data_IF_982213064672
#
_entry.id   IF_982213064672
#
_cell.length_a   1.000
_cell.length_b   1.000
_cell.length_c   1.000
_cell.angle_alpha   90.00
_cell.angle_beta   90.00
_cell.angle_gamma   90.00
#
_symmetry.space_group_name_H-M   'P 1'
#
loop_
_entity.id
_entity.type
_entity.pdbx_description
1 polymer ?
#
# COMPACT_ATOMS: atom_id res chain seq x y z
N UNK A 1 23.54 31.21 -5.78
CA UNK A 1 22.17 31.37 -6.64
C UNK A 1 20.93 30.18 -5.83
N UNK A 2 20.45 30.83 -4.75
CA UNK A 2 19.08 29.92 -4.50
C UNK A 2 18.81 29.02 -4.38
N UNK A 3 18.96 27.79 -3.40
CA UNK A 3 18.39 26.62 -3.38
C UNK A 3 16.94 27.28 -4.01
N UNK A 4 16.40 26.67 -4.86
CA UNK A 4 14.57 26.72 -5.46
C UNK A 4 14.02 26.58 -4.68
N UNK A 5 13.20 27.60 -3.65
CA UNK A 5 12.39 27.39 -2.41
C UNK A 5 11.70 26.40 -2.70
N UNK A 6 11.62 25.30 -1.70
CA UNK A 6 10.36 24.47 -1.74
C UNK A 6 8.91 25.19 -1.80
N UNK A 7 8.34 24.72 -3.03
CA UNK A 7 7.23 25.50 -3.21
C UNK A 7 6.13 25.06 -2.07
N UNK A 8 6.29 25.61 -0.97
CA UNK A 8 4.87 25.34 -0.32
C UNK A 8 3.81 25.28 -1.13
N UNK A 9 2.96 24.61 -0.73
CA UNK A 9 1.41 24.78 -1.30
C UNK A 9 0.44 24.02 -0.61
N UNK A 10 -0.60 24.49 -0.83
CA UNK A 10 -1.98 24.12 -0.04
C UNK A 10 -2.98 23.15 -0.85
N UNK A 11 -3.03 22.11 -0.21
CA UNK A 11 -3.86 21.51 -1.35
C UNK A 11 -5.40 21.37 -0.80
N UNK A 12 -6.26 21.61 -1.65
CA UNK A 12 -7.85 22.06 -1.52
C UNK A 12 -8.70 20.66 -1.70
N UNK A 13 -8.80 20.11 -1.03
CA UNK A 13 -9.70 18.94 -1.25
C UNK A 13 -11.36 18.90 -1.29
N UNK A 14 -12.07 18.75 -2.48
CA UNK A 14 -13.34 18.57 -2.46
C UNK A 14 -13.99 16.99 -2.35
N UNK A 15 -15.15 16.72 -1.53
CA UNK A 15 -15.35 15.71 -1.20
C UNK A 15 -16.93 15.43 -2.20
N UNK A 16 -17.36 14.76 -2.61
CA UNK A 16 -18.73 14.28 -3.29
C UNK A 16 -19.26 13.17 -2.91
N UNK A 17 -19.77 13.22 -2.54
CA UNK A 17 -20.83 11.72 -1.47
C UNK A 17 -21.99 11.52 -2.36
N UNK A 18 -21.96 10.57 -3.35
CA UNK A 18 -23.08 10.15 -4.15
C UNK A 18 -24.47 10.24 -3.56
N UNK A 19 -24.40 9.56 -2.44
CA UNK A 19 -25.87 9.30 -2.08
C UNK A 19 -26.35 10.42 -0.82
N UNK A 20 -25.37 10.31 0.34
CA UNK A 20 -25.58 10.85 0.95
C UNK A 20 -23.73 10.95 2.21
N UNK A 21 -23.91 11.92 2.54
CA UNK A 21 -22.56 12.26 3.53
C UNK A 21 -23.22 10.85 5.09
N UNK A 22 -22.05 10.18 4.62
CA UNK A 22 -21.74 9.16 5.83
C UNK A 22 -21.64 9.45 7.37
N UNK A 23 -22.91 8.99 8.25
CA UNK A 23 -22.34 9.31 9.67
C UNK A 23 -20.89 8.81 10.22
N UNK A 24 -20.57 9.26 11.51
CA UNK A 24 -19.54 8.62 12.15
C UNK A 24 -19.61 7.27 12.37
N UNK A 25 -20.64 6.74 12.50
CA UNK A 25 -21.16 4.92 12.79
C UNK A 25 -20.69 4.16 11.71
N UNK A 26 -21.83 5.05 10.14
CA UNK A 26 -21.61 4.39 9.36
C UNK A 26 -19.94 4.29 8.61
N UNK A 27 -19.16 5.64 9.18
CA UNK A 27 -17.74 5.06 8.84
C UNK A 27 -16.86 4.10 9.38
N UNK A 28 -17.08 4.06 10.96
CA UNK A 28 -16.64 3.41 11.65
C UNK A 28 -16.72 1.81 11.29
N UNK A 29 -18.09 1.68 11.26
CA UNK A 29 -18.08 0.17 10.65
C UNK A 29 -18.30 -0.32 8.98
N UNK A 30 -17.52 0.92 8.35
CA UNK A 30 -17.68 0.61 6.89
C UNK A 30 -18.75 0.26 6.06
N UNK A 31 -19.67 0.83 6.08
CA UNK A 31 -21.27 0.48 5.72
C UNK A 31 -21.39 1.38 4.65
N UNK A 32 -21.06 2.80 4.77
CA UNK A 32 -21.54 3.59 4.08
C UNK A 32 -19.86 5.10 3.95
N UNK A 33 -19.38 5.78 3.37
CA UNK A 33 -20.26 5.37 1.88
C UNK A 33 -19.96 4.24 1.21
N UNK A 34 -20.94 3.94 -0.18
CA UNK A 34 -20.43 2.99 -1.02
C UNK A 34 -19.80 3.52 -1.99
N UNK A 35 -19.87 4.99 -2.56
CA UNK A 35 -19.29 5.78 -3.83
C UNK A 35 -18.57 7.29 -3.14
N UNK A 36 -17.31 7.50 -3.18
CA UNK A 36 -16.78 8.47 -3.03
C UNK A 36 -16.49 9.60 -4.37
N UNK A 37 -16.40 10.65 -4.62
CA UNK A 37 -15.26 11.07 -5.64
C UNK A 37 -14.88 12.30 -4.69
N UNK A 38 -13.59 12.19 -4.87
CA UNK A 38 -12.18 13.45 -4.17
C UNK A 38 -11.95 14.47 -5.66
N UNK A 39 -12.00 15.64 -5.29
CA UNK A 39 -11.32 16.41 -6.46
C UNK A 39 -10.56 17.20 -5.59
N UNK A 40 -9.22 16.74 -6.03
CA UNK A 40 -7.89 17.93 -5.42
C UNK A 40 -7.64 19.09 -6.00
N UNK A 41 -6.92 20.08 -5.54
CA UNK A 41 -6.36 20.96 -6.49
C UNK A 41 -5.62 21.67 -5.24
N UNK A 42 -4.24 21.93 -6.16
CA UNK A 42 -3.34 22.27 -5.44
C UNK A 42 -2.85 23.52 -5.77
N UNK A 43 -3.12 24.18 -4.50
CA UNK A 43 -2.74 26.42 -4.51
C UNK A 43 -1.48 26.64 -4.08
N UNK A 44 -0.61 27.19 -4.97
CA UNK A 44 0.60 28.11 -4.66
C UNK A 44 0.52 28.64 -3.67
N UNK A 45 1.68 28.72 -2.61
CA UNK A 45 1.48 29.79 -1.63
C UNK A 45 1.48 31.38 -2.35
N UNK A 46 2.11 31.30 -3.44
CA UNK A 46 2.19 32.79 -4.09
C UNK A 46 0.56 33.31 -4.68
N UNK A 47 0.05 32.64 -4.87
CA UNK A 47 -1.66 32.41 -5.17
C UNK A 47 -2.37 33.25 -3.91
N UNK A 48 -1.98 32.97 -3.09
CA UNK A 48 -2.69 32.73 -1.31
C UNK A 48 -2.59 34.55 -0.89
N UNK A 49 -3.09 35.38 -0.94
CA UNK A 49 -3.15 36.86 -0.78
C UNK A 49 -2.95 37.22 0.80
N UNK A 50 -1.52 38.19 1.21
CA UNK A 50 -1.19 37.61 2.80
C UNK A 50 -2.23 39.33 3.06
N UNK A 51 -2.80 39.61 2.52
CA UNK A 51 -3.49 41.17 3.10
C UNK A 51 -5.18 40.10 4.13
N UNK A 52 -5.63 40.83 5.14
CA UNK A 52 -6.59 40.03 5.17
C UNK A 52 -8.00 39.92 4.76
N UNK A 53 -8.05 41.35 4.56
CA UNK A 53 -9.14 41.93 3.53
C UNK A 53 -9.38 41.00 2.11
N UNK A 54 -8.02 40.84 1.17
CA UNK A 54 -7.89 40.28 0.30
C UNK A 54 -7.84 38.78 0.34
N UNK A 55 -7.57 38.13 1.75
CA UNK A 55 -7.75 37.28 1.90
C UNK A 55 -9.48 36.25 2.09
N UNK A 56 -10.14 37.37 2.57
CA UNK A 56 -11.52 36.89 3.08
C UNK A 56 -11.99 36.54 1.81
N UNK A 57 -12.16 38.08 0.70
CA UNK A 57 -12.29 37.79 -0.50
C UNK A 57 -12.12 36.70 -1.16
N UNK A 58 -10.63 36.24 -1.44
CA UNK A 58 -10.64 35.35 -2.34
C UNK A 58 -10.43 33.64 -1.39
N UNK A 59 -10.91 33.77 -0.49
CA UNK A 59 -11.64 32.74 0.54
C UNK A 59 -13.16 32.61 0.39
N UNK A 60 -14.10 33.59 0.07
CA UNK A 60 -15.18 33.62 -0.53
C UNK A 60 -15.52 33.39 -1.45
N UNK A 61 -14.72 33.70 -2.49
CA UNK A 61 -15.07 33.26 -3.93
C UNK A 61 -14.62 31.79 -4.06
N UNK A 62 -13.57 31.08 -3.10
CA UNK A 62 -13.07 29.86 -3.54
C UNK A 62 -14.20 29.17 -2.79
N UNK A 63 -15.08 29.25 -1.68
CA UNK A 63 -16.00 28.63 -1.07
C UNK A 63 -16.94 28.39 -2.50
N UNK A 64 -17.45 29.75 -2.80
CA UNK A 64 -18.64 29.98 -4.21
C UNK A 64 -18.29 28.82 -5.15
N UNK A 65 -17.31 28.53 -5.60
CA UNK A 65 -16.70 28.00 -6.66
C UNK A 65 -16.65 26.01 -6.57
N UNK A 66 -16.38 25.77 -5.01
CA UNK A 66 -16.80 24.45 -4.17
C UNK A 66 -18.25 24.15 -4.17
N UNK A 67 -18.72 25.44 -4.07
CA UNK A 67 -20.29 24.90 -4.01
C UNK A 67 -21.16 25.12 -5.52
N UNK A 68 -20.25 25.48 -6.17
CA UNK A 68 -20.69 25.24 -7.72
C UNK A 68 -20.40 24.12 -7.95
N UNK A 69 -18.84 23.81 -7.80
CA UNK A 69 -18.78 21.99 -8.02
C UNK A 69 -19.61 21.10 -7.69
N UNK A 70 -19.89 21.15 -6.41
CA UNK A 70 -20.63 20.44 -5.45
C UNK A 70 -21.96 20.01 -5.96
N UNK A 71 -22.66 21.35 -6.66
CA UNK A 71 -23.86 21.14 -7.32
C UNK A 71 -23.63 20.59 -8.65
N UNK A 72 -22.86 20.75 -9.75
CA UNK A 72 -22.77 20.25 -11.38
C UNK A 72 -21.81 18.52 -10.48
N UNK A 73 -21.85 18.10 -9.25
CA UNK A 73 -21.36 16.56 -8.96
C UNK A 73 -22.74 16.26 -8.75
N UNK A 74 -23.45 16.64 -7.77
CA UNK A 74 -25.04 16.24 -7.49
C UNK A 74 -25.67 15.93 -8.70
N UNK A 75 -25.55 17.42 -9.52
CA UNK A 75 -26.45 17.21 -11.09
C UNK A 75 -25.54 15.93 -12.22
N UNK A 76 -24.65 15.89 -12.37
CA UNK A 76 -24.00 15.28 -13.42
C UNK A 76 -23.47 13.89 -13.02
N UNK A 77 -22.99 13.62 -11.42
CA UNK A 77 -22.73 12.00 -10.66
C UNK A 77 -21.18 11.85 -10.99
N UNK A 78 -20.70 13.18 -11.22
CA UNK A 78 -19.11 12.98 -11.34
C UNK A 78 -18.54 14.32 -11.52
N UNK A 79 -17.34 14.35 -10.90
CA UNK A 79 -16.60 15.52 -10.95
C UNK A 79 -15.84 15.85 -13.00
N UNK A 80 -15.52 17.19 -12.74
CA UNK A 80 -14.88 17.86 -14.28
C UNK A 80 -13.25 17.04 -14.45
N UNK A 81 -12.75 16.53 -15.51
CA UNK A 81 -11.64 15.83 -15.80
C UNK A 81 -11.30 14.58 -15.09
N UNK A 82 -11.99 13.66 -14.97
CA UNK A 82 -11.66 12.24 -14.19
C UNK A 82 -10.34 12.24 -14.14
N UNK A 83 -9.62 11.30 -13.52
CA UNK A 83 -8.29 11.44 -13.25
C UNK A 83 -7.74 9.83 -14.41
N UNK A 84 -7.28 10.07 -15.60
CA UNK A 84 -7.30 8.65 -16.04
C UNK A 84 -6.42 7.40 -15.23
N UNK A 85 -7.03 7.59 -14.16
CA UNK A 85 -6.42 6.55 -13.00
C UNK A 85 -7.47 5.00 -14.44
N UNK A 86 -6.95 4.15 -15.04
CA UNK A 86 -7.71 3.54 -15.58
C UNK A 86 -8.32 2.59 -14.86
N UNK A 87 -9.36 2.04 -13.81
CA UNK A 87 -9.47 1.00 -13.00
C UNK A 87 -8.13 0.20 -13.23
N UNK A 88 -7.86 -0.08 -11.88
CA UNK A 88 -7.10 -1.13 -11.10
C UNK A 88 -7.79 -2.57 -12.30
N UNK A 89 -6.95 -2.68 -12.90
CA UNK A 89 -7.22 -4.34 -14.32
C UNK A 89 -7.52 -5.11 -13.05
N UNK A 90 -8.49 -5.95 -12.93
CA UNK A 90 -8.81 -6.87 -11.94
C UNK A 90 -8.20 -7.85 -12.26
N UNK A 91 -8.04 -8.55 -13.81
CA UNK A 91 -7.00 -9.33 -14.03
C UNK A 91 -5.68 -9.11 -13.53
N UNK A 92 -4.54 -8.23 -13.97
CA UNK A 92 -3.66 -7.73 -13.82
C UNK A 92 -3.04 -7.74 -12.21
N UNK A 93 -4.22 -7.61 -10.93
CA UNK A 93 -4.41 -7.63 -9.88
C UNK A 93 -4.19 -8.88 -9.39
N UNK A 94 -5.42 -10.17 -9.73
CA UNK A 94 -5.80 -11.46 -9.73
C UNK A 94 -4.01 -12.17 -9.89
N UNK A 95 -3.62 -11.83 -11.25
CA UNK A 95 -2.26 -12.21 -11.45
C UNK A 95 -1.14 -12.11 -10.70
N UNK A 96 -1.16 -11.29 -10.17
CA UNK A 96 -0.18 -10.74 -9.27
C UNK A 96 -0.26 -11.01 -8.29
N UNK A 97 -1.25 -11.31 -7.56
CA UNK A 97 -2.03 -11.99 -6.42
C UNK A 97 -1.52 -13.49 -6.45
N UNK A 98 -1.95 -14.44 -7.58
CA UNK A 98 -1.66 -16.01 -7.75
C UNK A 98 0.08 -15.61 -7.61
N UNK A 99 0.66 -15.04 -8.08
CA UNK A 99 2.09 -15.42 -8.62
C UNK A 99 2.35 -15.40 -7.06
N UNK A 100 2.02 -13.93 -6.29
CA UNK A 100 2.88 -13.73 -5.12
C UNK A 100 2.23 -14.93 -4.35
N UNK A 101 1.34 -15.87 -3.93
CA UNK A 101 0.76 -16.66 -3.07
C UNK A 101 1.40 -17.81 -3.84
N UNK A 102 1.99 -18.27 -5.03
CA UNK A 102 2.28 -19.11 -5.42
C UNK A 102 4.38 -19.57 -5.05
N UNK A 103 4.21 -18.16 -4.89
CA UNK A 103 5.94 -17.43 -5.03
C UNK A 103 6.37 -17.85 -3.72
N UNK A 104 5.41 -17.88 -2.52
CA UNK A 104 5.57 -17.48 -1.40
C UNK A 104 5.27 -19.12 -0.60
N UNK A 105 4.54 -20.41 -1.34
CA UNK A 105 4.10 -21.33 -0.91
C UNK A 105 5.59 -22.03 -1.51
N UNK A 106 5.96 -21.66 -2.54
CA UNK A 106 7.23 -22.36 -3.18
C UNK A 106 8.59 -22.07 -1.93
N UNK A 107 9.00 -20.74 -1.36
CA UNK A 107 9.53 -20.84 -0.88
C UNK A 107 9.27 -21.12 0.96
N UNK A 108 8.33 -21.00 1.12
CA UNK A 108 7.89 -21.85 2.45
C UNK A 108 8.40 -23.36 2.16
N UNK A 109 7.69 -24.16 1.30
CA UNK A 109 7.87 -25.53 1.11
C UNK A 109 9.56 -25.71 0.93
N UNK A 110 10.39 -25.39 0.60
CA UNK A 110 11.80 -25.24 0.18
C UNK A 110 12.56 -24.99 1.80
N UNK A 111 12.07 -23.93 2.32
CA UNK A 111 12.98 -23.81 3.49
C UNK A 111 12.11 -24.58 4.63
N UNK A 112 10.95 -25.16 4.76
CA UNK A 112 10.65 -26.69 5.35
C UNK A 112 11.35 -27.41 4.99
N UNK A 113 11.43 -27.89 3.81
CA UNK A 113 11.65 -29.11 3.19
C UNK A 113 13.46 -29.42 3.85
N UNK A 114 13.97 -28.46 3.41
CA UNK A 114 15.51 -28.41 3.48
C UNK A 114 15.98 -28.26 5.08
N UNK A 115 14.64 -27.80 6.24
CA UNK A 115 15.10 -27.41 7.61
C UNK A 115 14.62 -28.82 7.84
N UNK A 116 13.95 -29.41 7.83
CA UNK A 116 13.49 -31.17 8.21
C UNK A 116 14.47 -31.86 7.80
N UNK A 117 14.86 -31.88 6.78
CA UNK A 117 15.71 -32.92 5.64
C UNK A 117 17.73 -32.59 6.47
N UNK A 118 17.69 -31.25 6.71
CA UNK A 118 18.82 -31.43 7.51
C UNK A 118 19.08 -31.66 8.74
N UNK A 119 17.55 -31.51 9.42
CA UNK A 119 17.65 -32.24 11.01
C UNK A 119 17.92 -33.40 10.77
N UNK A 120 16.86 -34.40 9.67
CA UNK A 120 17.27 -35.74 9.72
C UNK A 120 18.57 -36.16 10.08
N UNK A 121 19.57 -35.55 8.69
CA UNK A 121 20.97 -36.20 8.43
C UNK A 121 21.55 -35.83 9.64
N UNK A 122 21.58 -34.43 10.33
CA UNK A 122 22.47 -34.60 10.99
C UNK A 122 22.18 -35.47 12.25
N UNK A 123 21.31 -35.89 12.68
CA UNK A 123 20.60 -36.87 13.81
C UNK A 123 21.06 -38.51 13.39
N UNK A 124 20.96 -38.70 12.42
CA UNK A 124 21.67 -39.76 11.42
C UNK A 124 23.48 -40.05 11.59
N UNK A 125 24.16 -38.88 11.41
CA UNK A 125 25.16 -38.84 11.40
C UNK A 125 25.56 -38.75 12.94
N UNK A 126 24.90 -38.19 13.84
CA UNK A 126 25.02 -38.47 15.49
C UNK A 126 25.16 -40.01 15.77
N UNK A 127 23.80 -40.78 15.24
CA UNK A 127 23.76 -41.78 15.69
C UNK A 127 24.67 -42.57 15.16
N UNK A 128 25.30 -42.67 14.16
CA UNK A 128 26.13 -43.26 13.50
C UNK A 128 27.29 -43.17 14.09
N UNK A 129 28.11 -41.96 14.46
CA UNK A 129 28.85 -41.97 15.19
C UNK A 129 29.23 -41.96 16.80
N UNK A 130 28.34 -42.33 17.57
CA UNK A 130 28.03 -42.95 18.48
C UNK A 130 27.69 -44.64 18.91
N UNK A 131 27.47 -44.95 17.33
CA UNK A 131 27.16 -46.19 17.59
C UNK A 131 28.62 -46.57 16.94
N UNK A 132 29.45 -46.16 15.87
CA UNK A 132 30.80 -46.58 15.82
C UNK A 132 31.57 -46.41 16.64
N UNK A 133 31.60 -45.19 18.45
CA UNK A 133 32.56 -45.16 18.80
C UNK A 133 32.16 -46.25 20.49
N UNK A 134 30.63 -46.43 20.24
CA UNK A 134 30.32 -47.87 21.61
C UNK A 134 30.90 -49.38 20.85
N UNK A 135 30.55 -49.40 19.17
CA UNK A 135 31.22 -50.82 18.93
C UNK A 135 32.60 -50.38 18.71
N UNK A 136 33.53 -49.68 19.00
CA UNK A 136 34.76 -49.55 18.92
C UNK A 136 35.54 -49.67 17.98
N UNK A 137 34.97 -49.80 16.38
CA UNK A 137 35.20 -49.55 15.28
C UNK A 137 36.37 -48.61 15.39
N UNK A 138 37.46 -48.57 15.08
CA UNK A 138 38.47 -47.94 14.91
C UNK A 138 38.93 -47.67 13.32
N UNK A 139 38.26 -47.20 12.70
CA UNK A 139 38.33 -46.71 11.01
C UNK A 139 40.49 -46.94 10.68
N UNK A 140 40.04 -47.79 10.17
CA UNK A 140 41.62 -48.12 9.31
C UNK A 140 42.22 -46.95 9.08
N UNK A 141 43.68 -47.00 9.32
CA UNK A 141 44.21 -45.54 8.49
C UNK A 141 44.07 -45.71 6.92
N UNK A 142 43.79 -44.59 6.47
CA UNK A 142 44.09 -45.11 4.66
C UNK A 142 45.02 -44.81 4.07
N UNK A 143 45.95 -43.95 4.95
CA UNK A 143 47.77 -44.06 4.41
C UNK A 143 48.55 -44.65 5.50
N UNK A 144 48.87 -46.04 5.28
CA UNK A 144 50.15 -46.07 5.91
C UNK A 144 50.76 -46.56 5.58
N UNK A 145 52.11 -45.32 5.90
CA UNK A 145 53.69 -45.48 5.65
C UNK A 145 54.54 -45.94 6.99
#
# INVERSE_FOLDING_TARGET
MYISLCAATVYDATIGYKHRCPSFLDNACGVDPSEVHIHIRRIPLADIPTSEDKAASWLMDTFCLKDQLLFDFYSKGHFPREGIEGGLSTMKCLVNFIFVIILTSICAFLTFFSSIWFKIYISLVCAYLASATYLDIRPSPIVAF
#
